data_IF_488290313974
#
_entry.id   IF_488290313974
#
_cell.length_a   1.000
_cell.length_b   1.000
_cell.length_c   1.000
_cell.angle_alpha   90.00
_cell.angle_beta   90.00
_cell.angle_gamma   90.00
#
_symmetry.space_group_name_H-M   'P 1'
#
loop_
_entity.id
_entity.type
_entity.pdbx_description
1 polymer ?
#
# COMPACT_ATOMS: atom_id res chain seq x y z
N UNK A 1 -9.22 29.41 -85.86
CA UNK A 1 -9.03 29.29 -84.27
C UNK A 1 -9.97 29.35 -83.34
N UNK A 2 -9.99 27.81 -82.69
CA UNK A 2 -11.10 28.06 -81.64
C UNK A 2 -10.30 27.78 -80.30
N UNK A 3 -10.48 28.50 -79.69
CA UNK A 3 -9.67 28.41 -78.09
C UNK A 3 -10.33 27.46 -77.08
N UNK A 4 -10.51 26.26 -76.48
CA UNK A 4 -10.97 25.67 -75.80
C UNK A 4 -10.41 25.61 -74.70
N UNK A 5 -11.09 26.37 -73.43
CA UNK A 5 -10.82 27.12 -72.68
C UNK A 5 -11.15 25.24 -71.33
N UNK A 6 -10.36 24.70 -70.71
CA UNK A 6 -10.31 23.86 -69.98
C UNK A 6 -11.06 24.07 -68.15
N UNK A 7 -11.92 23.53 -67.95
CA UNK A 7 -12.79 24.09 -66.48
C UNK A 7 -11.38 23.51 -65.32
N UNK A 8 -10.61 24.27 -64.39
CA UNK A 8 -9.79 23.53 -63.25
C UNK A 8 -11.42 23.19 -62.29
N UNK A 9 -11.13 21.70 -61.98
CA UNK A 9 -11.97 21.30 -60.40
C UNK A 9 -11.00 21.71 -59.54
N UNK A 10 -11.51 22.10 -58.55
CA UNK A 10 -10.90 22.25 -57.06
C UNK A 10 -11.27 21.76 -56.29
N UNK A 11 -10.38 20.36 -55.72
CA UNK A 11 -11.17 19.55 -55.10
C UNK A 11 -10.52 19.79 -53.92
N UNK A 12 -11.75 20.24 -53.01
CA UNK A 12 -11.50 20.78 -51.44
C UNK A 12 -11.42 19.19 -50.80
N UNK A 13 -10.42 18.96 -49.87
CA UNK A 13 -9.75 18.31 -49.16
C UNK A 13 -10.70 18.11 -47.33
N UNK A 14 -11.82 17.77 -47.56
CA UNK A 14 -12.11 18.00 -46.10
C UNK A 14 -11.16 17.19 -45.26
N UNK A 15 -10.04 17.45 -44.30
CA UNK A 15 -9.34 16.79 -43.99
C UNK A 15 -10.65 16.85 -42.34
N UNK A 16 -10.62 15.44 -42.43
CA UNK A 16 -11.54 15.23 -40.77
C UNK A 16 -10.33 15.16 -39.79
N UNK A 17 -9.79 15.94 -39.15
CA UNK A 17 -8.96 16.07 -37.84
C UNK A 17 -10.17 15.05 -36.73
N UNK A 18 -10.05 13.79 -37.02
CA UNK A 18 -10.18 13.41 -35.76
C UNK A 18 -10.02 13.73 -34.47
N UNK A 19 -10.74 14.16 -33.87
CA UNK A 19 -10.55 14.78 -32.04
C UNK A 19 -10.36 13.88 -31.20
N UNK A 20 -9.58 12.81 -31.31
CA UNK A 20 -8.83 11.65 -30.41
C UNK A 20 -8.71 12.61 -29.04
N UNK A 21 -9.60 12.66 -28.19
CA UNK A 21 -9.39 13.04 -26.97
C UNK A 21 -8.55 12.17 -25.86
N UNK A 22 -7.53 12.98 -25.69
CA UNK A 22 -6.38 12.18 -25.66
C UNK A 22 -6.76 12.12 -23.90
N UNK A 23 -6.81 10.40 -23.49
CA UNK A 23 -7.09 10.63 -21.54
C UNK A 23 -5.91 10.97 -21.66
N UNK A 24 -6.43 12.51 -20.54
CA UNK A 24 -5.35 12.65 -19.22
C UNK A 24 -4.75 11.59 -18.86
N UNK A 25 -3.66 12.41 -18.40
CA UNK A 25 -2.79 11.25 -17.41
C UNK A 25 -4.07 11.37 -16.24
N UNK A 26 -4.25 12.13 -15.36
CA UNK A 26 -5.31 12.40 -14.53
C UNK A 26 -6.22 11.36 -14.21
N UNK A 27 -7.19 11.30 -16.26
CA UNK A 27 -8.23 10.27 -16.00
C UNK A 27 -7.60 8.35 -15.27
N UNK A 28 -7.00 8.79 -15.35
CA UNK A 28 -6.42 7.05 -15.72
C UNK A 28 -5.93 6.61 -13.72
N UNK A 29 -5.87 7.29 -12.88
CA UNK A 29 -5.76 7.07 -12.04
C UNK A 29 -7.25 7.46 -10.79
N UNK A 30 -6.99 6.11 -9.98
CA UNK A 30 -8.29 5.79 -8.85
C UNK A 30 -8.26 7.04 -7.83
N UNK A 31 -9.50 7.93 -7.60
CA UNK A 31 -9.42 8.59 -6.98
C UNK A 31 -10.80 8.62 -6.03
N UNK A 32 -11.06 9.30 -4.59
CA UNK A 32 -12.19 9.25 -3.73
C UNK A 32 -12.66 10.67 -4.51
N UNK A 33 -14.37 11.04 -4.54
CA UNK A 33 -15.15 11.76 -4.64
C UNK A 33 -16.15 11.35 -4.25
N UNK A 34 -16.64 12.06 -3.18
CA UNK A 34 -18.12 12.08 -2.27
C UNK A 34 -18.01 10.79 -1.82
N UNK A 35 -17.57 10.15 -1.03
CA UNK A 35 -17.24 8.79 0.06
C UNK A 35 -17.05 7.77 -1.51
N UNK A 36 -16.89 8.03 -2.87
CA UNK A 36 -16.61 6.81 -4.23
C UNK A 36 -15.30 6.91 -4.36
N UNK A 37 -14.99 5.40 -4.46
CA UNK A 37 -13.49 5.36 -5.60
C UNK A 37 -14.49 5.53 -6.65
N UNK A 38 -13.50 6.50 -7.70
CA UNK A 38 -14.17 7.01 -9.36
C UNK A 38 -12.68 6.15 -10.19
N UNK A 39 -12.75 5.52 -11.17
CA UNK A 39 -11.50 5.54 -12.09
C UNK A 39 -12.64 6.09 -13.43
N UNK A 40 -11.64 7.20 -14.22
CA UNK A 40 -12.09 7.49 -15.61
C UNK A 40 -13.76 7.71 -15.46
N UNK A 41 -14.15 8.58 -14.21
CA UNK A 41 -15.64 9.51 -13.65
C UNK A 41 -16.36 8.50 -13.24
N UNK A 42 -16.12 7.19 -13.35
CA UNK A 42 -17.18 6.00 -13.09
C UNK A 42 -16.98 5.06 -11.57
N UNK A 43 -17.93 4.66 -11.12
CA UNK A 43 -17.49 4.55 -9.57
C UNK A 43 -16.68 3.16 -9.70
N UNK A 44 -15.46 3.03 -8.79
CA UNK A 44 -14.89 1.97 -9.42
C UNK A 44 -15.53 0.75 -7.89
N UNK A 45 -15.15 -0.36 -8.19
CA UNK A 45 -15.55 -1.23 -7.36
C UNK A 45 -14.34 -2.34 -7.40
N UNK A 46 -13.96 -3.10 -7.01
CA UNK A 46 -12.78 -4.34 -6.75
C UNK A 46 -12.88 -5.60 -5.86
N UNK A 47 -12.91 -6.47 -6.05
CA UNK A 47 -12.29 -7.51 -5.27
C UNK A 47 -10.79 -7.68 -5.24
N UNK A 48 -10.83 -7.72 -3.83
CA UNK A 48 -9.05 -7.88 -3.85
C UNK A 48 -8.41 -8.43 -2.61
N UNK A 49 -7.12 -9.02 -2.78
CA UNK A 49 -6.51 -9.88 -1.91
C UNK A 49 -4.75 -9.35 -1.08
N UNK A 50 -4.89 -9.84 -0.06
CA UNK A 50 -3.19 -9.43 -0.05
C UNK A 50 -2.37 -10.73 -0.67
N UNK A 51 -1.49 -10.10 -1.36
CA UNK A 51 -0.78 -10.51 -2.42
C UNK A 51 0.99 -10.27 -2.11
N UNK A 52 1.45 -10.25 -0.66
CA UNK A 52 2.52 -9.48 0.26
C UNK A 52 3.64 -10.21 -0.65
N UNK A 53 3.89 -11.04 -1.08
CA UNK A 53 4.62 -12.02 -1.84
C UNK A 53 5.15 -11.87 -3.07
N UNK A 54 4.37 -10.91 -3.74
CA UNK A 54 4.56 -10.54 -5.26
C UNK A 54 5.48 -10.10 -5.60
N UNK A 55 6.40 -9.04 -5.07
CA UNK A 55 8.08 -8.94 -5.73
C UNK A 55 9.39 -9.48 -5.42
N UNK A 56 8.58 -10.94 -4.64
CA UNK A 56 9.52 -12.04 -4.01
C UNK A 56 9.64 -13.09 -5.49
N UNK A 57 8.15 -13.23 -5.98
CA UNK A 57 8.07 -13.62 -7.18
C UNK A 57 8.41 -13.07 -8.39
N UNK A 58 8.63 -11.80 -8.21
CA UNK A 58 9.23 -11.38 -9.49
C UNK A 58 10.44 -11.39 -9.54
N UNK A 59 11.17 -11.48 -8.62
CA UNK A 59 12.85 -11.19 -8.74
C UNK A 59 13.24 -12.18 -9.46
N UNK A 60 14.70 -11.90 -9.53
CA UNK A 60 15.69 -12.85 -9.90
C UNK A 60 16.33 -14.00 -9.53
N UNK A 61 16.21 -13.63 -8.00
CA UNK A 61 17.15 -14.37 -6.85
C UNK A 61 16.03 -15.21 -6.78
N UNK A 62 17.15 -16.89 -5.79
CA UNK A 62 16.73 -18.00 -5.84
C UNK A 62 15.45 -18.14 -5.67
N UNK A 63 14.51 -17.46 -4.71
CA UNK A 63 13.15 -17.53 -4.07
C UNK A 63 12.36 -16.98 -5.38
N UNK A 64 13.11 -16.10 -6.69
CA UNK A 64 12.13 -15.64 -7.58
C UNK A 64 11.42 -16.70 -8.48
N UNK A 65 9.92 -16.92 -8.78
CA UNK A 65 9.59 -17.67 -10.10
C UNK A 65 8.31 -16.56 -10.47
N UNK A 66 8.92 -16.21 -11.53
CA UNK A 66 8.32 -15.44 -12.17
C UNK A 66 7.01 -16.29 -13.31
N UNK A 67 7.23 -17.34 -13.57
CA UNK A 67 6.54 -18.28 -14.60
C UNK A 67 5.01 -18.17 -13.54
N UNK A 68 5.07 -18.54 -11.87
CA UNK A 68 4.45 -18.63 -10.67
C UNK A 68 3.83 -17.43 -10.62
N UNK A 69 4.27 -16.30 -10.75
CA UNK A 69 3.67 -14.86 -10.64
C UNK A 69 2.74 -15.05 -12.06
N UNK A 70 3.23 -15.08 -13.00
CA UNK A 70 2.24 -14.59 -14.08
C UNK A 70 0.71 -15.96 -14.05
N UNK A 71 0.67 -17.04 -13.61
CA UNK A 71 0.33 -17.99 -13.61
C UNK A 71 -0.73 -17.29 -12.04
N UNK A 72 -0.42 -17.14 -10.82
CA UNK A 72 -1.21 -16.70 -10.24
C UNK A 72 -1.75 -15.50 -9.91
N UNK A 73 -1.00 -14.26 -10.59
CA UNK A 73 -2.37 -13.40 -11.28
C UNK A 73 -2.95 -13.33 -12.57
N UNK A 74 -2.87 -14.15 -13.31
CA UNK A 74 -3.61 -14.80 -14.46
C UNK A 74 -4.84 -15.58 -13.63
N UNK A 75 -4.57 -16.46 -12.79
CA UNK A 75 -5.73 -17.01 -12.03
C UNK A 75 -6.28 -16.37 -11.21
N UNK A 76 -6.06 -15.53 -10.62
CA UNK A 76 -6.89 -13.96 -9.53
C UNK A 76 -7.70 -13.10 -10.73
N UNK A 77 -6.85 -12.86 -11.65
CA UNK A 77 -7.87 -12.06 -12.60
C UNK A 77 -9.09 -12.72 -13.19
N UNK A 78 -8.51 -14.04 -13.39
CA UNK A 78 -10.09 -14.99 -13.75
C UNK A 78 -10.87 -15.08 -12.72
N UNK A 79 -10.86 -14.91 -11.58
CA UNK A 79 -11.79 -14.88 -10.55
C UNK A 79 -12.18 -13.75 -10.36
N UNK A 80 -11.80 -12.26 -10.96
CA UNK A 80 -12.64 -11.08 -10.84
C UNK A 80 -11.82 -10.21 -9.61
N UNK A 81 -10.64 -10.81 -9.25
CA UNK A 81 -9.61 -10.35 -8.66
C UNK A 81 -8.86 -9.16 -9.20
N UNK A 82 -9.30 -7.88 -8.51
CA UNK A 82 -8.60 -6.57 -9.67
C UNK A 82 -7.96 -5.27 -8.87
N UNK A 83 -7.33 -6.01 -7.59
CA UNK A 83 -6.59 -5.28 -6.37
C UNK A 83 -6.16 -5.96 -5.58
N UNK A 84 -4.34 -5.45 -5.28
CA UNK A 84 -3.41 -6.67 -4.90
C UNK A 84 -2.85 -5.72 -4.18
N UNK A 85 -3.24 -6.28 -2.38
CA UNK A 85 -2.25 -5.45 -1.06
C UNK A 85 -0.95 -5.80 -1.48
N UNK A 86 0.44 -5.45 -1.57
CA UNK A 86 1.60 -5.42 -1.63
C UNK A 86 2.18 -4.94 0.03
N UNK A 87 3.75 -5.77 -0.03
CA UNK A 87 4.17 -5.09 1.11
C UNK A 87 5.52 -4.87 0.14
N UNK A 88 5.89 -3.72 -0.06
CA UNK A 88 7.13 -2.94 -0.94
C UNK A 88 8.49 -4.60 -0.67
N UNK A 89 8.70 -4.57 0.70
CA UNK A 89 9.58 -6.06 1.09
C UNK A 89 10.13 -5.93 2.61
N UNK A 90 10.18 -6.67 3.02
CA UNK A 90 11.03 -6.60 4.62
C UNK A 90 12.11 -6.14 5.13
N UNK A 91 12.61 -5.46 6.12
CA UNK A 91 13.56 -4.88 6.62
C UNK A 91 14.42 -6.19 7.63
N UNK A 92 15.56 -5.87 7.66
CA UNK A 92 16.74 -6.79 8.24
C UNK A 92 17.86 -7.14 7.91
N UNK A 93 17.45 -8.16 8.41
CA UNK A 93 18.54 -9.76 8.49
C UNK A 93 17.96 -10.99 8.23
N UNK A 94 18.53 -11.72 7.11
CA UNK A 94 17.84 -13.17 7.04
C UNK A 94 18.36 -13.95 7.98
N UNK A 95 17.97 -15.03 8.37
CA UNK A 95 17.94 -16.03 9.00
C UNK A 95 17.20 -15.91 10.59
N UNK A 96 16.56 -14.78 10.96
CA UNK A 96 15.92 -13.86 11.58
C UNK A 96 14.40 -14.91 12.08
N UNK A 97 14.26 -15.86 13.18
CA UNK A 97 13.20 -16.51 13.29
C UNK A 97 11.50 -15.70 13.13
N UNK A 98 10.75 -16.47 12.37
CA UNK A 98 9.73 -15.58 12.35
C UNK A 98 9.55 -14.40 11.52
N UNK A 99 10.21 -14.51 10.51
CA UNK A 99 10.82 -13.30 9.76
C UNK A 99 10.51 -13.86 8.60
N UNK A 100 9.69 -12.79 7.36
CA UNK A 100 9.77 -13.66 5.73
C UNK A 100 11.19 -13.10 4.93
N UNK A 101 11.46 -13.63 4.75
CA UNK A 101 12.62 -13.53 3.00
C UNK A 101 12.36 -13.98 1.96
N UNK A 102 13.05 -13.33 0.88
CA UNK A 102 14.23 -12.45 0.77
C UNK A 102 14.09 -11.37 1.60
N UNK A 103 15.33 -10.43 2.29
CA UNK A 103 15.08 -8.88 2.77
C UNK A 103 15.07 -8.39 1.55
N UNK A 104 14.20 -6.95 1.69
CA UNK A 104 14.61 -5.80 0.72
C UNK A 104 15.63 -4.80 1.04
N UNK A 105 15.25 -4.57 2.47
CA UNK A 105 16.08 -3.57 3.25
C UNK A 105 17.01 -4.32 3.96
N UNK A 106 18.17 -4.61 3.71
CA UNK A 106 19.78 -4.99 4.86
C UNK A 106 20.43 -4.13 5.39
N UNK A 107 19.79 -2.50 5.51
CA UNK A 107 20.71 -1.63 6.46
C UNK A 107 20.09 -0.52 6.20
N UNK A 108 20.32 0.46 6.71
CA UNK A 108 19.17 2.16 6.43
C UNK A 108 19.50 2.34 5.20
N UNK A 109 18.97 2.95 4.42
CA UNK A 109 18.95 3.22 2.56
C UNK A 109 20.27 2.13 1.95
N UNK A 110 20.23 0.81 2.51
CA UNK A 110 20.91 -0.17 1.60
C UNK A 110 19.51 -1.10 1.08
N UNK A 111 19.92 -1.58 -0.02
CA UNK A 111 18.91 -2.40 -0.57
C UNK A 111 19.37 -3.64 -1.61
N UNK A 112 18.29 -4.67 -1.33
CA UNK A 112 18.69 -5.64 -2.04
C UNK A 112 18.50 -5.73 -3.58
N UNK A 113 19.28 -5.36 -4.82
CA UNK A 113 18.89 -5.45 -6.03
C UNK A 113 17.73 -6.51 -6.86
N UNK A 114 18.63 -7.22 -6.55
CA UNK A 114 17.45 -8.72 -7.08
C UNK A 114 15.49 -8.23 -6.68
N UNK A 115 15.86 -8.42 -5.11
CA UNK A 115 14.05 -7.56 -5.16
C UNK A 115 13.46 -6.56 -5.28
N UNK A 116 14.38 -5.18 -5.72
CA UNK A 116 13.59 -4.10 -6.11
C UNK A 116 13.13 -4.08 -7.88
N UNK A 117 14.36 -5.39 -8.39
CA UNK A 117 14.00 -5.75 -10.07
C UNK A 117 12.39 -6.21 -9.76
N UNK A 118 12.46 -7.38 -8.73
CA UNK A 118 11.34 -7.79 -8.73
C UNK A 118 9.74 -7.11 -8.46
N UNK A 119 10.16 -5.96 -7.53
CA UNK A 119 9.36 -5.34 -7.07
C UNK A 119 8.29 -4.83 -8.75
N UNK A 120 9.32 -3.49 -9.75
CA UNK A 120 9.53 -3.39 -10.60
C UNK A 120 8.76 -4.23 -11.63
N UNK A 121 9.53 -5.25 -12.07
CA UNK A 121 8.88 -7.00 -12.67
C UNK A 121 7.15 -7.14 -12.18
N UNK A 122 7.36 -6.94 -10.96
CA UNK A 122 5.36 -7.25 -10.49
C UNK A 122 4.68 -6.55 -10.71
N UNK A 123 5.11 -5.12 -10.34
CA UNK A 123 4.09 -3.72 -10.79
C UNK A 123 3.95 -3.96 -12.66
N UNK A 124 4.87 -3.83 -13.06
CA UNK A 124 4.60 -4.29 -14.85
C UNK A 124 3.45 -5.43 -15.37
N UNK A 125 3.27 -6.63 -14.53
CA UNK A 125 2.76 -7.87 -14.62
C UNK A 125 1.43 -7.27 -14.03
N UNK A 126 1.23 -6.78 -13.02
CA UNK A 126 0.00 -6.63 -12.81
C UNK A 126 -0.60 -5.29 -13.45
N UNK A 127 0.16 -4.42 -13.76
CA UNK A 127 -0.70 -3.20 -14.97
C UNK A 127 -1.06 -3.93 -16.18
N UNK A 128 -0.32 -4.76 -16.62
CA UNK A 128 -0.40 -5.47 -18.19
C UNK A 128 -1.72 -6.47 -17.75
N UNK A 129 -2.50 -6.47 -16.58
CA UNK A 129 -3.97 -7.64 -16.48
C UNK A 129 -4.81 -6.46 -15.76
N UNK A 130 -4.74 -5.14 -15.97
CA UNK A 130 -5.12 -4.21 -15.38
C UNK A 130 -5.49 -4.22 -13.91
N UNK A 131 -4.89 -4.42 -13.47
CA UNK A 131 -5.02 -5.30 -11.80
C UNK A 131 -4.34 -3.34 -11.07
N UNK A 132 -5.15 -3.04 -10.04
CA UNK A 132 -4.19 -1.75 -9.06
C UNK A 132 -3.81 -2.69 -7.98
N UNK A 133 -2.44 -1.91 -7.53
CA UNK A 133 -2.03 -2.69 -6.31
C UNK A 133 -2.00 -1.27 -5.15
N UNK A 134 -2.15 -1.27 -3.90
CA UNK A 134 -2.12 -0.77 -3.03
C UNK A 134 -0.46 -0.90 -2.53
N UNK A 135 0.01 -0.88 -2.10
CA UNK A 135 1.90 -0.66 -1.96
C UNK A 135 1.95 -0.08 -0.13
N UNK A 136 2.23 -0.76 0.66
CA UNK A 136 2.09 -0.82 2.13
C UNK A 136 3.81 -0.69 2.25
N UNK A 137 4.24 0.61 2.86
CA UNK A 137 5.56 0.70 2.98
C UNK A 137 6.32 -0.31 4.47
N UNK A 138 5.81 0.11 5.07
CA UNK A 138 6.42 -0.90 6.36
C UNK A 138 5.31 -1.50 7.29
N UNK A 139 5.33 -2.08 8.81
CA UNK A 139 4.96 -2.96 9.55
C UNK A 139 5.07 -2.78 10.94
N UNK A 140 4.17 -2.47 11.90
CA UNK A 140 4.19 -2.22 13.03
C UNK A 140 4.54 -3.86 13.92
N UNK A 141 4.61 -5.09 13.16
CA UNK A 141 4.52 -6.20 13.84
C UNK A 141 6.00 -6.91 12.93
N UNK A 142 6.42 -7.81 13.81
CA UNK A 142 7.97 -7.81 13.83
C UNK A 142 8.35 -9.18 12.15
N UNK A 143 7.09 -9.67 11.65
CA UNK A 143 7.32 -10.60 10.47
C UNK A 143 7.66 -10.25 9.43
N UNK A 144 8.16 -8.96 9.32
CA UNK A 144 8.35 -8.37 7.88
C UNK A 144 9.71 -7.29 8.08
N UNK A 145 9.84 -7.25 10.00
CA UNK A 145 10.83 -6.36 10.50
C UNK A 145 10.02 -4.97 10.86
N UNK A 146 9.80 -3.85 10.26
CA UNK A 146 9.19 -2.68 10.47
C UNK A 146 9.85 -2.27 11.75
N UNK A 147 8.57 -1.15 12.54
CA UNK A 147 9.15 -0.87 14.07
C UNK A 147 10.29 -1.24 14.67
N UNK A 148 10.28 -2.59 15.25
CA UNK A 148 11.27 -3.16 15.27
C UNK A 148 12.83 -3.68 14.77
N UNK A 149 12.92 -3.36 13.57
CA UNK A 149 14.04 -3.57 12.86
C UNK A 149 14.53 -1.50 12.66
N UNK A 150 13.95 -1.08 12.61
CA UNK A 150 13.96 0.48 12.67
C UNK A 150 14.86 0.91 14.39
N UNK A 151 14.48 0.23 15.31
CA UNK A 151 14.59 0.87 16.56
C UNK A 151 15.86 -0.26 16.71
N UNK A 152 15.99 -1.35 16.12
CA UNK A 152 17.23 -1.87 16.18
C UNK A 152 18.52 -1.17 15.72
N UNK A 153 18.47 -0.62 14.20
CA UNK A 153 19.18 0.20 13.39
C UNK A 153 19.54 1.40 14.41
N UNK A 154 18.65 1.94 15.28
CA UNK A 154 18.20 3.54 16.01
C UNK A 154 19.55 3.09 17.59
N UNK A 155 19.58 2.14 17.50
CA UNK A 155 20.57 1.58 18.28
C UNK A 155 20.09 0.73 20.00
N UNK A 156 18.82 1.05 20.34
CA UNK A 156 17.72 0.60 20.89
C UNK A 156 17.80 -1.40 21.20
N UNK A 157 19.14 -1.34 20.89
CA UNK A 157 19.31 -3.03 21.21
C UNK A 157 18.74 -4.47 20.32
N UNK A 158 18.19 -5.49 20.70
CA UNK A 158 17.45 -6.78 19.92
C UNK A 158 16.84 -6.45 20.29
N UNK A 159 15.71 -6.53 19.13
CA UNK A 159 14.16 -6.86 19.18
C UNK A 159 13.92 -7.79 19.75
N UNK A 160 12.93 -8.20 20.65
CA UNK A 160 12.18 -9.49 21.22
C UNK A 160 11.28 -9.84 20.33
N UNK A 161 11.60 -11.34 19.77
CA UNK A 161 10.65 -12.22 18.80
C UNK A 161 9.37 -13.05 19.60
N UNK A 162 8.04 -12.56 19.09
CA UNK A 162 6.43 -12.59 19.83
C UNK A 162 6.77 -14.41 19.98
N UNK A 163 7.00 -14.85 19.08
CA UNK A 163 7.43 -16.14 18.77
C UNK A 163 8.38 -16.92 20.22
N UNK A 164 8.85 -16.57 20.69
CA UNK A 164 10.11 -16.62 21.29
C UNK A 164 9.95 -16.52 22.62
N UNK A 165 10.02 -14.48 22.59
CA UNK A 165 10.25 -14.20 23.87
C UNK A 165 8.67 -13.82 24.56
N UNK A 166 7.74 -14.04 23.77
CA UNK A 166 6.44 -13.59 24.04
C UNK A 166 5.84 -12.23 23.75
N UNK A 167 4.57 -12.29 23.15
CA UNK A 167 3.93 -10.67 22.74
C UNK A 167 4.07 -9.36 23.67
N UNK A 168 3.97 -9.38 24.92
CA UNK A 168 4.24 -8.48 25.65
C UNK A 168 5.84 -7.72 26.01
N UNK A 169 6.54 -8.43 25.51
CA UNK A 169 8.20 -7.61 25.71
C UNK A 169 8.28 -7.48 24.13
N UNK A 170 7.86 -7.56 23.29
CA UNK A 170 7.62 -6.83 21.53
C UNK A 170 7.14 -6.07 21.93
N UNK A 171 5.76 -5.82 22.17
CA UNK A 171 5.13 -4.39 22.37
C UNK A 171 5.32 -3.07 23.31
N UNK A 172 6.46 -3.61 24.26
CA UNK A 172 6.73 -2.76 25.41
C UNK A 172 7.80 -2.07 24.20
N UNK A 173 8.62 -2.95 23.61
CA UNK A 173 9.69 -2.85 22.73
C UNK A 173 9.21 -1.72 21.42
N UNK A 174 8.57 -2.46 20.87
CA UNK A 174 7.98 -1.84 19.72
C UNK A 174 7.08 -0.24 19.43
N UNK A 175 6.97 -0.36 21.31
CA UNK A 175 6.04 0.88 21.75
C UNK A 175 7.14 1.97 21.43
N UNK A 176 8.61 2.25 21.81
CA UNK A 176 9.65 2.88 21.64
C UNK A 176 9.70 3.65 19.91
N UNK A 177 9.58 2.98 18.94
CA UNK A 177 9.11 3.28 17.48
C UNK A 177 8.65 4.94 17.51
N UNK A 178 7.88 5.25 18.02
CA UNK A 178 6.89 6.45 18.07
C UNK A 178 7.48 7.68 18.31
N UNK A 179 8.21 7.11 20.15
CA UNK A 179 9.66 8.76 20.01
C UNK A 179 10.54 8.47 19.83
N UNK A 180 10.82 7.83 19.09
CA UNK A 180 12.51 7.53 18.97
C UNK A 180 12.78 8.39 17.23
N UNK A 181 12.92 9.36 17.23
CA UNK A 181 12.82 9.95 16.15
C UNK A 181 14.28 9.68 14.95
N UNK A 182 15.17 8.95 15.71
CA UNK A 182 16.05 8.49 14.34
C UNK A 182 15.58 7.11 13.47
N UNK A 183 14.41 6.16 14.50
CA UNK A 183 14.08 5.16 13.55
C UNK A 183 12.81 5.55 12.74
N UNK A 184 12.24 7.12 12.86
CA UNK A 184 11.28 8.09 12.08
C UNK A 184 11.92 8.49 10.55
N UNK A 185 12.86 8.43 10.90
CA UNK A 185 13.32 9.43 9.74
C UNK A 185 14.28 8.23 8.83
N UNK A 186 15.07 7.26 9.79
CA UNK A 186 15.38 6.20 8.75
C UNK A 186 14.29 5.63 7.68
N UNK A 187 13.16 5.44 8.62
CA UNK A 187 11.52 5.39 7.82
C UNK A 187 11.01 6.02 6.56
N UNK A 188 11.30 7.38 7.24
CA UNK A 188 11.00 8.66 6.16
C UNK A 188 11.93 8.48 4.70
N UNK A 189 13.25 7.70 5.24
CA UNK A 189 14.31 7.96 4.06
C UNK A 189 13.43 6.82 3.00
N UNK A 190 13.47 5.82 3.96
CA UNK A 190 12.60 4.74 2.87
C UNK A 190 11.69 4.74 1.64
N UNK A 191 10.82 5.82 2.86
CA UNK A 191 9.14 6.25 1.84
C UNK A 191 9.89 6.87 0.88
N UNK A 192 10.76 7.70 0.70
CA UNK A 192 11.43 8.84 -0.60
C UNK A 192 11.81 8.01 -1.60
N UNK A 193 12.80 6.97 -1.17
CA UNK A 193 13.49 5.79 -1.94
C UNK A 193 12.50 5.34 -2.58
N UNK A 194 11.30 4.23 -1.90
CA UNK A 194 10.21 3.61 -3.02
C UNK A 194 9.41 4.61 -3.56
N UNK A 195 8.92 5.42 -3.06
CA UNK A 195 7.95 6.77 -3.94
C UNK A 195 8.69 7.02 -4.85
N UNK A 196 9.81 7.55 -4.36
CA UNK A 196 10.29 8.46 -5.43
C UNK A 196 11.26 7.23 -6.64
N UNK A 197 10.86 5.83 -6.74
CA UNK A 197 11.66 5.01 -7.86
C UNK A 197 10.80 5.18 -9.47
N UNK A 198 11.65 5.09 -10.12
CA UNK A 198 11.10 4.85 -11.50
C UNK A 198 11.17 3.21 -11.91
N UNK A 199 9.58 2.79 -12.48
CA UNK A 199 9.93 0.80 -12.86
C UNK A 199 11.12 0.68 -14.00
N UNK A 200 12.02 -0.04 -13.70
CA UNK A 200 13.16 -0.45 -15.04
C UNK A 200 12.22 -0.96 -16.36
N UNK A 201 11.17 -1.60 -16.02
CA UNK A 201 10.45 -2.01 -17.04
C UNK A 201 9.98 -1.39 -18.18
N UNK A 202 9.05 -0.09 -17.54
CA UNK A 202 8.64 0.85 -17.98
C UNK A 202 9.20 2.10 -18.03
N UNK A 203 10.02 2.13 -17.53
CA UNK A 203 10.67 3.93 -17.41
C UNK A 203 9.25 4.61 -16.52
N UNK A 204 8.88 4.19 -16.05
CA UNK A 204 7.95 5.51 -15.58
C UNK A 204 7.78 5.87 -13.76
N UNK A 205 7.98 6.73 -13.56
CA UNK A 205 7.83 6.99 -12.34
C UNK A 205 7.06 6.21 -11.38
N UNK A 206 7.18 5.84 -9.80
CA UNK A 206 5.68 5.28 -9.33
C UNK A 206 4.87 6.35 -9.31
N UNK A 207 5.08 7.78 -9.02
CA UNK A 207 4.01 8.56 -8.75
C UNK A 207 3.63 8.65 -10.11
N UNK A 208 3.63 8.45 -10.77
CA UNK A 208 3.32 8.37 -12.49
C UNK A 208 2.40 6.98 -12.98
N UNK A 209 2.30 5.99 -12.22
CA UNK A 209 2.03 4.53 -12.54
C UNK A 209 0.60 4.46 -12.42
N UNK A 210 -0.57 4.11 -13.17
CA UNK A 210 -1.85 4.19 -12.89
C UNK A 210 -2.04 2.78 -12.51
N UNK A 211 -1.33 1.96 -12.23
CA UNK A 211 -1.43 0.78 -11.78
C UNK A 211 -1.53 1.25 -9.91
N UNK A 212 -0.87 2.04 -9.77
CA UNK A 212 -0.50 1.43 -8.59
C UNK A 212 -2.17 2.44 -7.80
N UNK A 213 -2.95 2.18 -6.82
CA UNK A 213 -4.17 2.46 -6.32
C UNK A 213 -4.22 3.52 -4.80
N UNK A 214 -2.54 2.76 -4.16
CA UNK A 214 -2.77 3.90 -3.17
C UNK A 214 -1.12 3.37 -2.45
N UNK A 215 -0.79 4.42 -2.01
CA UNK A 215 0.38 4.13 -1.09
C UNK A 215 -0.68 3.89 0.77
N UNK A 216 0.27 2.70 1.08
CA UNK A 216 -0.12 2.35 2.56
C UNK A 216 1.29 3.03 3.28
N UNK A 217 0.94 3.69 4.56
CA UNK A 217 1.45 3.97 5.09
C UNK A 217 2.89 2.67 6.39
N UNK A 218 1.48 1.63 6.38
CA UNK A 218 2.18 0.95 7.27
C UNK A 218 1.05 -0.47 6.84
N UNK A 219 1.63 -1.69 7.52
CA UNK A 219 0.28 -2.81 8.03
C UNK A 219 0.32 -2.46 9.43
N UNK A 220 -0.88 -2.21 10.11
CA UNK A 220 -1.14 -1.75 11.22
C UNK A 220 -0.69 -1.11 11.81
N UNK A 221 -0.09 0.14 11.82
CA UNK A 221 0.59 0.95 12.71
C UNK A 221 -0.52 1.18 13.78
N UNK A 222 0.39 1.51 14.92
CA UNK A 222 0.04 1.11 16.06
C UNK A 222 0.72 2.04 17.32
N UNK A 223 -0.09 3.39 18.25
CA UNK A 223 0.41 3.48 19.20
C UNK A 223 1.70 2.62 19.89
N UNK A 224 0.96 1.58 20.52
CA UNK A 224 1.46 0.62 21.41
C UNK A 224 1.37 1.33 22.64
N UNK A 225 1.11 2.40 23.49
CA UNK A 225 0.48 3.33 24.34
C UNK A 225 -0.33 4.09 24.30
N UNK A 226 -0.79 4.62 25.20
CA UNK A 226 -1.58 5.84 25.80
C UNK A 226 -0.52 7.37 25.29
N UNK A 227 0.48 7.18 25.90
CA UNK A 227 1.54 8.18 25.69
C UNK A 227 2.01 8.70 24.42
N UNK A 228 2.07 7.27 23.61
CA UNK A 228 2.50 7.89 22.07
C UNK A 228 1.10 8.32 21.66
N UNK A 229 0.27 8.51 21.76
CA UNK A 229 -1.20 8.51 20.90
C UNK A 229 -0.64 10.04 19.87
N UNK A 230 -0.35 11.20 21.11
CA UNK A 230 -0.36 12.15 20.15
C UNK A 230 1.25 12.09 19.16
N UNK A 231 2.23 12.13 19.39
CA UNK A 231 2.86 11.48 18.65
C UNK A 231 3.47 11.04 17.63
N UNK A 232 2.22 9.46 17.56
CA UNK A 232 1.35 8.65 16.76
C UNK A 232 0.77 9.30 15.21
N UNK A 233 -0.21 10.09 15.96
CA UNK A 233 -1.16 10.82 15.35
C UNK A 233 -0.04 11.73 14.53
N UNK A 234 1.23 12.74 14.72
CA UNK A 234 1.69 13.49 14.69
C UNK A 234 2.40 12.86 13.34
N UNK A 235 3.14 11.54 13.32
CA UNK A 235 3.90 11.06 12.58
C UNK A 235 3.24 10.27 11.53
N UNK A 236 1.80 9.63 11.67
CA UNK A 236 0.62 9.41 10.76
C UNK A 236 0.75 10.62 9.80
N UNK A 237 0.25 11.56 10.70
CA UNK A 237 0.21 12.95 9.50
C UNK A 237 1.31 13.34 8.28
N UNK A 238 2.51 13.76 9.15
CA UNK A 238 3.84 13.53 8.76
C UNK A 238 4.65 12.76 7.46
N UNK A 239 4.66 11.90 8.04
CA UNK A 239 4.54 10.95 6.24
C UNK A 239 3.26 10.47 5.61
N UNK A 240 1.66 10.72 5.57
CA UNK A 240 1.28 10.97 4.76
C UNK A 240 1.77 12.84 3.85
N UNK A 241 2.24 13.43 4.28
CA UNK A 241 2.54 14.65 3.80
C UNK A 241 3.82 14.49 3.03
N UNK A 242 4.80 13.29 3.54
CA UNK A 242 5.78 13.53 2.85
C UNK A 242 5.64 12.82 1.45
N UNK A 243 4.69 11.44 1.53
CA UNK A 243 4.28 10.71 0.43
C UNK A 243 3.80 11.80 -0.37
N UNK A 244 2.43 12.56 0.25
CA UNK A 244 2.00 13.70 -1.17
C UNK A 244 2.73 14.64 -1.45
N UNK A 245 4.39 15.00 -0.89
CA UNK A 245 5.20 15.96 -1.43
C UNK A 245 5.58 15.09 -2.60
N UNK A 246 5.63 13.74 -2.50
CA UNK A 246 6.66 13.25 -2.90
C UNK A 246 5.85 12.34 -4.46
N UNK A 247 4.21 12.41 -4.24
CA UNK A 247 3.30 11.67 -5.09
C UNK A 247 2.20 12.20 -4.97
N UNK A 248 1.55 13.43 -6.18
CA UNK A 248 0.81 14.44 -5.91
C UNK A 248 -0.64 13.35 -6.54
N UNK A 249 -0.75 12.30 -7.47
CA UNK A 249 -1.64 11.40 -7.87
C UNK A 249 -2.17 10.77 -7.16
N UNK A 250 -1.74 9.54 -6.56
CA UNK A 250 -2.38 8.37 -5.93
C UNK A 250 -2.59 8.59 -4.39
N UNK A 251 -3.80 8.30 -4.03
CA UNK A 251 -4.47 7.94 -2.86
C UNK A 251 -3.51 7.64 -1.89
N UNK A 252 -3.74 7.93 0.04
CA UNK A 252 -2.78 7.64 0.15
C UNK A 252 -4.15 6.87 2.25
N UNK A 253 -3.58 5.90 2.39
CA UNK A 253 -3.96 5.51 4.09
C UNK A 253 -3.32 5.24 4.58
N UNK A 254 -3.88 4.78 5.52
CA UNK A 254 -2.94 4.55 7.28
C UNK A 254 -1.69 3.41 6.83
N UNK A 255 -3.24 2.21 6.33
CA UNK A 255 -3.13 0.71 6.78
C UNK A 255 -4.02 0.00 8.07
N UNK A 256 -4.32 1.47 8.90
CA UNK A 256 -4.86 1.05 9.93
C UNK A 256 -5.74 -0.62 10.16
N UNK A 257 -5.87 -0.69 11.53
CA UNK A 257 -6.87 -2.09 11.59
C UNK A 257 -8.03 -1.47 12.20
N UNK A 258 -7.77 -0.40 12.71
CA UNK A 258 -9.07 0.61 13.25
C UNK A 258 -8.88 0.97 14.32
N UNK A 259 -9.88 0.28 15.84
CA UNK A 259 -9.79 0.98 17.25
C UNK A 259 -8.25 0.48 18.18
N UNK A 260 -8.11 -0.77 17.68
CA UNK A 260 -7.23 -1.68 18.05
C UNK A 260 -5.72 -1.13 18.22
N UNK A 261 -5.06 -0.11 16.53
CA UNK A 261 -4.38 0.67 16.35
C UNK A 261 -4.43 1.87 17.01
N UNK A 262 -5.52 2.38 17.91
CA UNK A 262 -5.49 3.73 18.12
C UNK A 262 -5.34 3.71 20.18
N UNK A 263 -5.40 2.59 20.34
CA UNK A 263 -5.68 1.93 21.77
C UNK A 263 -6.67 2.46 22.14
N UNK A 264 -7.98 1.56 21.64
CA UNK A 264 -9.16 1.49 21.11
C UNK A 264 -9.28 3.41 22.04
N UNK A 265 -9.02 4.01 21.04
CA UNK A 265 -9.35 6.04 20.88
C UNK A 265 -10.11 5.81 19.61
N UNK A 266 -11.35 6.28 19.73
CA UNK A 266 -12.46 6.43 18.72
C UNK A 266 -11.72 8.43 18.33
N UNK A 267 -11.64 9.02 19.59
CA UNK A 267 -11.18 10.19 18.85
C UNK A 267 -9.28 10.37 17.92
N UNK A 268 -8.62 9.33 18.96
CA UNK A 268 -7.31 9.06 17.56
C UNK A 268 -7.81 8.93 16.52
N UNK A 269 -8.77 7.53 16.35
CA UNK A 269 -8.99 6.89 15.15
C UNK A 269 -9.72 8.01 13.98
N UNK A 270 -10.60 8.75 14.75
CA UNK A 270 -10.78 9.72 13.22
C UNK A 270 -9.77 10.60 13.03
N UNK A 271 -8.81 11.15 13.86
CA UNK A 271 -8.16 12.25 13.70
C UNK A 271 -6.58 11.41 12.59
N UNK A 272 -6.62 10.61 12.98
CA UNK A 272 -5.33 9.85 11.84
C UNK A 272 -6.02 9.82 10.37
N UNK A 273 -7.72 9.36 10.12
CA UNK A 273 -7.88 9.37 9.38
C UNK A 273 -8.92 10.48 8.78
N UNK A 274 -8.31 11.88 9.49
CA UNK A 274 -8.87 13.25 8.87
C UNK A 274 -7.63 14.11 8.26
N UNK A 275 -7.10 13.68 8.15
CA UNK A 275 -5.31 14.46 7.79
C UNK A 275 -6.17 14.54 6.16
N UNK A 276 -5.55 15.83 5.25
CA UNK A 276 -6.29 15.89 4.15
C UNK A 276 -5.70 15.19 3.27
N UNK A 277 -4.55 14.93 3.66
CA UNK A 277 -3.64 13.96 2.95
C UNK A 277 -4.16 12.13 2.61
N UNK A 278 -4.56 12.03 3.88
CA UNK A 278 -5.29 10.28 3.64
C UNK A 278 -6.75 10.55 2.88
N UNK A 279 -6.89 9.96 2.08
CA UNK A 279 -7.75 9.46 1.00
C UNK A 279 -9.04 9.06 1.41
N UNK A 280 -8.67 7.68 2.41
CA UNK A 280 -9.80 6.92 2.82
C UNK A 280 -9.32 5.32 4.07
N UNK A 281 -10.53 5.68 4.66
CA UNK A 281 -10.58 4.86 6.06
C UNK A 281 -10.04 3.00 5.31
N UNK A 282 -9.73 2.17 5.53
CA UNK A 282 -9.28 1.31 5.79
C UNK A 282 -9.36 0.29 7.60
N UNK A 283 -9.92 -0.42 7.44
CA UNK A 283 -9.99 -1.50 8.29
C UNK A 283 -9.66 -3.33 8.27
N UNK A 284 -8.90 -3.76 8.99
CA UNK A 284 -8.93 -4.99 9.21
C UNK A 284 -9.74 -5.58 10.13
N UNK A 285 -10.65 -6.87 9.73
CA UNK A 285 -11.76 -7.21 10.66
C UNK A 285 -11.33 -8.73 10.42
N UNK A 286 -11.23 -9.26 11.63
CA UNK A 286 -11.40 -10.95 11.82
C UNK A 286 -12.29 -11.66 12.78
N UNK A 287 -13.10 -12.34 12.36
CA UNK A 287 -14.73 -12.40 12.53
C UNK A 287 -13.84 -13.64 13.85
N UNK A 288 -12.97 -13.70 14.12
CA UNK A 288 -12.62 -15.10 14.44
C UNK A 288 -11.91 -14.66 15.89
N UNK A 289 -10.95 -13.85 15.84
CA UNK A 289 -9.97 -12.90 16.46
C UNK A 289 -10.71 -11.02 17.40
N UNK A 290 -10.96 -10.77 16.59
CA UNK A 290 -11.82 -9.21 16.49
C UNK A 290 -12.74 -9.77 17.85
N UNK A 291 -13.47 -8.12 18.24
CA UNK A 291 -14.53 -7.96 19.16
C UNK A 291 -15.74 -8.04 18.46
N UNK A 292 -15.85 -8.49 16.69
CA UNK A 292 -17.04 -9.03 16.51
C UNK A 292 -17.83 -9.88 17.03
N UNK A 293 -19.38 -9.43 16.79
CA UNK A 293 -19.92 -10.35 17.07
C UNK A 293 -20.30 -12.35 16.96
N UNK A 294 -19.80 -12.90 17.76
CA UNK A 294 -19.79 -14.35 17.41
C UNK A 294 -20.70 -15.08 16.75
N UNK A 295 -20.85 -15.64 16.11
CA UNK A 295 -22.02 -16.46 15.19
C UNK A 295 -22.47 -17.59 16.39
N UNK A 296 -23.57 -17.68 17.11
CA UNK A 296 -24.44 -18.04 18.32
C UNK A 296 -24.74 -17.77 18.98
N UNK A 297 -24.21 -16.18 19.73
CA UNK A 297 -24.09 -15.51 20.87
C UNK A 297 -26.01 -15.34 20.65
N UNK A 298 -26.78 -16.02 20.29
CA UNK A 298 -28.06 -15.36 20.25
C UNK A 298 -28.24 -14.96 22.29
N UNK A 299 -28.53 -13.76 22.86
CA UNK A 299 -28.68 -13.69 24.11
C UNK A 299 -30.77 -13.65 24.19
N UNK A 300 -30.56 -15.03 24.35
CA UNK A 300 -32.32 -15.17 24.95
C UNK A 300 -32.82 -14.31 26.41
N UNK A 301 -32.70 -13.85 26.04
CA UNK A 301 -33.73 -12.78 26.90
C UNK A 301 -34.48 -13.63 28.00
N UNK A 302 -34.22 -13.83 28.90
CA UNK A 302 -35.61 -14.75 30.06
C UNK A 302 -36.49 -13.69 30.10
N UNK A 303 -37.57 -13.75 29.83
CA UNK A 303 -38.51 -13.22 30.43
C UNK A 303 -39.57 -14.25 31.07
N UNK A 304 -39.04 -14.02 32.27
CA UNK A 304 -40.02 -15.08 32.95
C UNK A 304 -41.43 -14.47 33.57
N UNK A 305 -42.69 -15.02 33.44
CA UNK A 305 -43.52 -14.55 33.59
C UNK A 305 -44.11 -14.77 34.85
N UNK A 306 -44.16 -13.48 35.67
CA UNK A 306 -44.48 -12.95 37.12
C UNK A 306 -45.63 -13.83 37.45
N UNK A 307 -45.87 -14.76 38.07
CA UNK A 307 -47.35 -15.04 38.65
C UNK A 307 -47.71 -14.21 39.96
#
# INVERSE_FOLDING_TARGET
MKTKLLPLMLLAGIALSGCGTADTAADSFVRVENGQFLLNDKPYYFIGTNFWYGPILGSQGPDGDRGRLARELDALRDRGVTNLRVLVGADGEEGVPCKIEPILQTAPGEYDDALLDGLDYFMREAARRDMKVVLYLTNSWEWSGGYSQYLMWAGEGKAPIPGIDGWNPFREYVAGFIPNERAREMFADHVRFIVGRTNRYTNRKYSEDPAIFSWQICNEPRAFSDENKEEFAHWIGSTARLIRSLDPNHMISTGSEGLFGCEVDTLLTERIHAFPEVSYVNLHIWPTTGSGPRPGTSTRSSTTPGS
#
